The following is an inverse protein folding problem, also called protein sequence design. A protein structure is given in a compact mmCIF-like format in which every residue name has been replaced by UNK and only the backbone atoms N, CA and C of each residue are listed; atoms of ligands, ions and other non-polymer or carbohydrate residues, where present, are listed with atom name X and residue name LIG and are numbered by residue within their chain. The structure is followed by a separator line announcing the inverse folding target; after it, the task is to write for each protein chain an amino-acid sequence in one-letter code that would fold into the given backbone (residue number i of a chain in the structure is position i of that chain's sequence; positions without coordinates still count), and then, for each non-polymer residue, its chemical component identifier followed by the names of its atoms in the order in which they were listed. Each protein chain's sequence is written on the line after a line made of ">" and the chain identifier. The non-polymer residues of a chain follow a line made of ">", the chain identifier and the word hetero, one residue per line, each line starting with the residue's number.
data_IF_813485145655
#
_entry.id   IF_813485145655
#
_cell.length_a   1.000
_cell.length_b   1.000
_cell.length_c   1.000
_cell.angle_alpha   90.00
_cell.angle_beta   90.00
_cell.angle_gamma   90.00
#
_symmetry.space_group_name_H-M   'P 1'
#
loop_
_entity.id
_entity.type
_entity.pdbx_description
1 polymer ?
#
# COMPACT_ATOMS: atom_id res chain seq x y z
N UNK A 1 -26.91 12.42 17.87
CA UNK A 1 -26.30 10.86 17.74
C UNK A 1 -24.46 10.98 17.48
N UNK A 2 -23.77 10.92 18.69
CA UNK A 2 -22.33 10.76 18.81
C UNK A 2 -21.62 10.95 17.29
N UNK A 3 -20.99 11.99 17.22
CA UNK A 3 -20.03 12.12 15.91
C UNK A 3 -18.50 10.95 16.23
N UNK A 4 -18.03 11.24 17.04
CA UNK A 4 -17.01 10.14 17.49
C UNK A 4 -17.46 8.84 17.52
N UNK A 5 -18.68 8.33 18.16
CA UNK A 5 -19.18 6.83 18.18
C UNK A 5 -19.06 6.74 16.95
N UNK A 6 -19.71 7.26 15.90
CA UNK A 6 -19.72 6.79 14.78
C UNK A 6 -18.13 6.84 14.12
N UNK A 7 -17.61 7.57 14.13
CA UNK A 7 -16.39 7.62 13.45
C UNK A 7 -15.21 6.56 14.03
N UNK A 8 -15.57 5.68 15.21
CA UNK A 8 -14.89 4.92 16.26
C UNK A 8 -15.44 3.27 14.91
N UNK A 9 -16.72 3.38 15.47
CA UNK A 9 -17.16 2.15 14.14
C UNK A 9 -17.10 2.00 13.04
N UNK A 10 -16.96 3.05 12.83
CA UNK A 10 -16.46 3.11 10.56
C UNK A 10 -15.16 2.61 10.32
N UNK A 11 -13.77 2.96 11.71
CA UNK A 11 -12.68 2.45 12.05
C UNK A 11 -12.44 1.35 12.37
N UNK A 12 -13.65 0.19 12.91
CA UNK A 12 -13.50 -0.51 13.55
C UNK A 12 -13.90 -1.60 12.34
N UNK A 13 -14.89 -1.09 11.47
CA UNK A 13 -15.20 -1.86 10.45
C UNK A 13 -14.39 -2.38 9.39
N UNK A 14 -13.46 -1.08 9.09
CA UNK A 14 -12.34 -1.16 8.07
C UNK A 14 -11.49 -1.96 8.71
N UNK A 15 -11.22 -1.86 10.16
CA UNK A 15 -9.52 -2.52 10.72
C UNK A 15 -10.21 -3.87 10.63
N UNK A 16 -11.69 -4.55 10.81
CA UNK A 16 -11.62 -5.85 10.88
C UNK A 16 -12.04 -6.91 9.27
N UNK A 17 -12.16 -5.66 8.49
CA UNK A 17 -12.17 -5.90 6.49
C UNK A 17 -10.61 -6.52 6.47
N UNK A 18 -9.84 -5.42 6.61
CA UNK A 18 -8.55 -5.88 6.68
C UNK A 18 -8.34 -6.50 7.15
N UNK A 19 -8.62 -7.31 8.38
CA UNK A 19 -7.85 -8.15 9.18
C UNK A 19 -8.14 -9.40 8.50
N UNK A 20 -9.65 -9.57 8.35
CA UNK A 20 -9.70 -10.95 7.67
C UNK A 20 -8.50 -11.98 6.75
N UNK A 21 -8.13 -11.12 6.17
CA UNK A 21 -6.97 -12.53 5.31
C UNK A 21 -5.85 -12.13 5.99
N UNK A 22 -5.22 -11.09 7.17
CA UNK A 22 -4.20 -11.65 7.56
C UNK A 22 -3.75 -11.88 8.68
N UNK A 23 -3.50 -13.06 8.76
CA UNK A 23 -3.36 -13.80 10.61
C UNK A 23 -1.67 -14.26 10.72
N UNK A 24 -1.75 -13.50 12.02
CA UNK A 24 -0.35 -13.73 12.42
C UNK A 24 -0.26 -15.24 13.35
N UNK A 25 1.36 -15.61 12.79
CA UNK A 25 1.93 -16.58 13.59
C UNK A 25 2.94 -16.49 14.58
N UNK A 26 3.93 -17.58 15.41
CA UNK A 26 4.56 -17.03 16.35
C UNK A 26 5.95 -16.89 15.01
N UNK A 27 6.17 -17.35 14.25
CA UNK A 27 7.48 -17.36 12.84
C UNK A 27 7.08 -16.47 12.23
N UNK A 28 6.10 -15.76 11.64
CA UNK A 28 5.45 -14.50 10.88
C UNK A 28 4.39 -13.94 11.66
N UNK A 29 4.29 -13.20 12.80
CA UNK A 29 4.03 -12.11 13.93
C UNK A 29 3.42 -11.19 13.10
N UNK A 30 1.65 -11.11 13.37
CA UNK A 30 1.00 -9.61 12.74
C UNK A 30 1.79 -8.06 13.21
N UNK A 31 1.86 -7.58 12.47
CA UNK A 31 2.29 -6.21 12.48
C UNK A 31 1.33 -5.24 12.80
N UNK A 32 0.44 -4.91 14.02
CA UNK A 32 -0.44 -4.27 14.05
C UNK A 32 0.37 -2.62 14.13
N UNK A 33 -0.46 -1.61 13.32
CA UNK A 33 -0.20 0.04 13.66
C UNK A 33 -1.71 0.71 14.24
N UNK A 34 -1.22 1.75 14.85
CA UNK A 34 -2.20 2.50 15.49
C UNK A 34 -1.46 4.09 15.72
N UNK A 35 -2.55 5.02 15.31
CA UNK A 35 -2.11 6.03 14.59
C UNK A 35 -2.94 7.27 15.42
N UNK A 36 -2.48 7.74 16.69
CA UNK A 36 -3.40 9.04 16.96
C UNK A 36 -2.67 10.42 16.07
N UNK A 37 -2.99 11.56 16.83
CA UNK A 37 -2.88 12.93 15.92
C UNK A 37 -1.29 12.95 16.49
N UNK A 38 -1.14 12.78 17.60
CA UNK A 38 0.47 12.91 18.76
C UNK A 38 1.34 12.02 18.24
N UNK A 39 0.84 10.71 18.24
CA UNK A 39 1.73 9.55 18.45
C UNK A 39 1.63 8.38 17.45
N UNK A 40 2.50 7.79 17.16
CA UNK A 40 2.47 6.22 16.29
C UNK A 40 2.93 5.18 17.42
N UNK A 41 2.09 4.07 17.36
CA UNK A 41 2.72 2.93 17.91
C UNK A 41 2.26 2.26 16.81
N UNK A 42 2.95 0.45 17.34
CA UNK A 42 3.24 -0.74 16.47
C UNK A 42 3.84 -1.62 17.41
N UNK A 43 3.38 -2.86 17.05
CA UNK A 43 2.79 -4.03 17.93
C UNK A 43 3.17 -4.90 17.10
N UNK A 44 4.14 -6.12 17.31
CA UNK A 44 4.26 -7.93 16.73
C UNK A 44 3.29 -8.52 18.32
N UNK A 45 2.46 -9.27 16.81
CA UNK A 45 1.26 -9.86 18.12
C UNK A 45 0.94 -10.91 17.18
N UNK A 46 1.52 -12.24 17.85
CA UNK A 46 1.20 -13.85 17.90
C UNK A 46 -0.72 -13.81 17.98
N UNK A 47 -1.40 -14.08 16.72
CA UNK A 47 -3.01 -14.16 17.21
C UNK A 47 -3.00 -15.40 17.92
N UNK A 48 -2.08 -16.24 17.42
CA UNK A 48 -2.29 -17.85 18.10
C UNK A 48 -2.46 -18.01 19.87
N UNK A 49 -1.64 -17.40 20.04
CA UNK A 49 -1.30 -17.10 21.66
C UNK A 49 -1.92 -15.93 22.35
N UNK A 50 -1.98 -15.09 21.20
CA UNK A 50 -2.36 -13.75 21.69
C UNK A 50 -1.59 -12.72 22.82
N UNK A 51 -0.67 -13.25 22.48
CA UNK A 51 0.51 -12.31 22.59
C UNK A 51 1.49 -11.51 22.19
N UNK A 52 1.76 -10.54 22.85
CA UNK A 52 2.76 -9.81 21.53
C UNK A 52 4.30 -9.53 22.18
N UNK A 53 5.00 -9.62 20.77
CA UNK A 53 6.17 -10.49 21.10
C UNK A 53 6.91 -8.97 21.10
N UNK A 54 6.66 -7.73 20.52
CA UNK A 54 7.89 -6.72 21.00
C UNK A 54 6.72 -5.92 20.30
N UNK A 55 6.91 -4.40 20.59
CA UNK A 55 6.02 -3.38 20.87
C UNK A 55 7.23 -2.06 20.85
N UNK A 56 6.69 -1.07 20.04
CA UNK A 56 7.48 0.32 19.80
C UNK A 56 6.25 1.45 19.75
N UNK A 57 6.31 2.54 20.37
CA UNK A 57 5.61 3.50 20.59
C UNK A 57 6.62 5.21 20.30
N UNK A 58 6.02 5.86 19.79
CA UNK A 58 6.70 7.00 19.60
C UNK A 58 5.68 7.97 21.26
N UNK A 59 5.34 7.45 21.99
CA UNK A 59 4.49 8.12 23.14
C UNK A 59 5.70 7.54 24.44
N UNK A 60 5.74 8.99 25.24
CA UNK A 60 6.76 8.33 26.31
C UNK A 60 8.21 8.96 26.56
N UNK A 61 8.66 9.20 27.45
CA UNK A 61 10.01 9.41 27.30
C UNK A 61 11.13 8.69 27.26
N UNK A 62 10.91 7.78 27.27
CA UNK A 62 11.78 6.66 26.25
C UNK A 62 11.83 6.55 24.99
N UNK A 63 10.76 7.43 23.79
CA UNK A 63 11.20 7.93 23.06
C UNK A 63 12.11 8.24 22.50
N UNK A 64 12.36 9.34 22.76
CA UNK A 64 13.53 10.34 22.87
C UNK A 64 12.78 11.80 21.90
N UNK A 65 11.77 11.15 21.75
CA UNK A 65 11.22 12.33 19.76
C UNK A 65 10.50 13.51 21.04
N UNK A 66 10.80 14.79 20.34
CA UNK A 66 10.05 16.19 20.50
C UNK A 66 8.46 16.10 20.07
N UNK A 67 8.49 15.49 18.77
CA UNK A 67 7.22 15.27 18.02
C UNK A 67 7.10 13.96 17.10
N UNK A 68 5.84 13.19 18.21
CA UNK A 68 5.26 11.55 17.57
C UNK A 68 4.55 11.53 16.41
N UNK A 69 4.22 12.79 16.26
CA UNK A 69 3.09 13.06 15.36
C UNK A 69 3.66 13.01 13.81
N UNK A 70 4.99 12.89 13.29
CA UNK A 70 5.31 13.22 12.36
C UNK A 70 5.69 11.93 11.46
N UNK A 71 6.46 12.16 10.05
CA UNK A 71 6.81 11.08 9.26
C UNK A 71 8.38 10.69 9.73
N UNK A 72 9.19 11.24 10.23
CA UNK A 72 10.33 11.03 11.44
C UNK A 72 10.04 10.15 12.77
N UNK A 73 9.03 10.77 13.33
CA UNK A 73 8.67 9.64 14.81
C UNK A 73 8.81 8.37 13.78
N UNK A 74 7.86 8.47 12.88
CA UNK A 74 6.99 6.99 12.64
C UNK A 74 8.21 6.23 11.89
N UNK A 75 9.49 6.63 11.39
CA UNK A 75 10.39 5.92 10.57
C UNK A 75 11.54 5.54 12.07
N UNK A 76 11.86 6.13 13.25
CA UNK A 76 12.66 5.81 14.57
C UNK A 76 11.84 4.51 15.13
N UNK A 77 10.20 4.98 14.60
CA UNK A 77 9.52 3.84 15.67
C UNK A 77 9.66 2.84 14.85
N UNK A 78 9.70 2.65 13.42
CA UNK A 78 9.80 1.30 12.58
C UNK A 78 11.56 0.49 12.80
N UNK A 79 12.22 1.74 12.93
CA UNK A 79 13.52 1.05 13.12
C UNK A 79 13.85 0.23 14.59
N UNK A 80 13.24 0.98 15.76
CA UNK A 80 12.98 0.72 17.07
C UNK A 80 12.41 -0.89 17.08
N UNK A 81 11.26 -1.03 16.42
CA UNK A 81 10.33 -2.00 16.09
C UNK A 81 11.34 -3.60 15.52
N UNK A 82 12.16 -3.10 14.65
CA UNK A 82 12.87 -3.70 13.91
C UNK A 82 14.10 -4.38 14.56
N UNK A 83 14.64 -3.46 15.89
CA UNK A 83 15.86 -4.26 16.33
C UNK A 83 15.23 -4.69 17.51
N UNK A 84 14.05 -4.79 18.38
CA UNK A 84 13.21 -5.49 19.38
C UNK A 84 12.71 -6.89 18.60
N UNK A 85 12.45 -6.97 17.24
CA UNK A 85 12.33 -7.95 16.36
C UNK A 85 13.26 -9.46 15.89
N UNK A 86 14.53 -8.31 15.82
CA UNK A 86 15.41 -9.19 15.25
C UNK A 86 16.30 -10.20 16.82
N UNK A 87 16.64 -8.90 17.86
CA UNK A 87 16.33 -9.41 19.12
C UNK A 87 15.99 -11.15 19.33
N UNK A 88 14.39 -10.88 19.12
CA UNK A 88 13.92 -12.30 19.62
C UNK A 88 14.01 -12.84 18.07
N UNK A 89 15.21 -12.83 16.90
CA UNK A 89 14.73 -14.35 15.41
C UNK A 89 13.88 -13.73 15.29
N UNK A 90 12.69 -13.17 14.86
CA UNK A 90 11.63 -12.42 14.13
C UNK A 90 12.42 -11.97 12.70
N UNK A 91 11.84 -12.83 11.36
CA UNK A 91 12.83 -12.13 10.62
C UNK A 91 11.37 -11.47 9.69
N UNK A 92 10.31 -12.11 9.43
CA UNK A 92 9.30 -11.78 8.49
C UNK A 92 7.93 -11.29 9.83
N UNK A 93 7.40 -10.58 8.77
CA UNK A 93 6.37 -10.17 9.61
C UNK A 93 4.59 -9.99 9.09
N UNK A 94 3.50 -10.02 9.00
CA UNK A 94 2.02 -9.67 8.51
C UNK A 94 1.87 -8.71 8.51
N UNK A 95 1.83 -7.71 7.58
CA UNK A 95 1.90 -6.27 7.60
C UNK A 95 -0.22 -5.55 7.87
N UNK A 96 -0.43 -5.59 9.17
CA UNK A 96 -1.82 -4.81 9.59
C UNK A 96 -1.79 -3.31 9.81
N UNK A 97 -1.72 -2.87 8.35
CA UNK A 97 -2.67 -0.92 8.33
C UNK A 97 -3.25 -0.96 9.14
N UNK A 98 -4.27 -1.55 9.68
CA UNK A 98 -5.43 -1.26 10.47
C UNK A 98 -6.63 -0.16 9.46
N UNK A 99 -6.81 0.19 9.94
CA UNK A 99 -8.06 1.28 9.94
C UNK A 99 -7.64 2.63 8.63
N UNK A 100 -6.28 2.71 8.75
CA UNK A 100 -5.61 3.79 8.07
C UNK A 100 -4.57 2.84 6.36
N UNK A 101 -5.27 4.22 5.26
CA UNK A 101 -4.71 4.06 4.45
C UNK A 101 -3.39 3.80 4.59
N UNK A 102 -2.64 3.39 3.56
CA UNK A 102 -1.22 3.45 3.58
C UNK A 102 -0.56 4.44 2.51
N UNK A 103 -0.08 5.35 3.47
CA UNK A 103 0.26 6.63 3.52
C UNK A 103 1.17 7.34 4.47
N UNK A 104 2.24 8.28 4.29
CA UNK A 104 2.52 9.23 5.06
C UNK A 104 3.38 8.01 6.07
N UNK A 105 3.06 8.77 7.30
CA UNK A 105 3.60 8.17 8.36
C UNK A 105 3.62 6.29 8.67
N UNK A 106 2.31 5.62 7.97
CA UNK A 106 2.31 4.25 8.15
C UNK A 106 2.87 3.92 6.75
N UNK A 107 3.43 4.61 5.96
CA UNK A 107 4.46 3.86 4.91
C UNK A 107 5.77 4.31 5.30
N UNK A 108 5.88 5.28 5.90
CA UNK A 108 7.38 5.06 6.60
C UNK A 108 7.71 4.10 7.84
N UNK A 109 7.01 4.21 8.46
CA UNK A 109 7.31 2.92 9.36
C UNK A 109 7.27 1.97 9.08
N UNK A 110 6.66 0.94 7.89
CA UNK A 110 6.67 0.33 7.25
C UNK A 110 7.96 -0.30 6.60
N UNK A 111 8.28 1.08 5.21
CA UNK A 111 9.51 0.98 5.23
C UNK A 111 10.84 0.94 5.92
N UNK A 112 10.93 1.50 6.93
CA UNK A 112 11.74 2.21 8.19
C UNK A 112 12.17 0.34 8.52
N UNK A 113 11.33 -0.39 9.24
CA UNK A 113 11.00 -1.47 9.79
C UNK A 113 11.74 -2.29 8.66
N UNK A 114 11.58 -2.38 7.40
CA UNK A 114 12.00 -3.30 6.26
C UNK A 114 13.29 -3.29 6.15
N UNK A 115 13.60 -1.67 5.84
CA UNK A 115 15.38 -1.53 5.51
C UNK A 115 16.20 -1.69 7.24
N UNK A 116 15.09 -1.98 8.47
CA UNK A 116 16.23 -2.17 9.65
C UNK A 116 16.47 -3.77 9.63
N UNK A 117 15.95 -4.64 8.64
CA UNK A 117 16.28 -6.12 8.58
C UNK A 117 14.11 -6.89 9.07
N UNK A 118 13.21 -6.55 9.03
CA UNK A 118 12.09 -6.79 9.25
C UNK A 118 11.17 -7.10 8.41
N UNK A 119 11.69 -7.97 7.51
CA UNK A 119 10.64 -8.06 6.23
C UNK A 119 8.57 -8.20 6.72
N UNK A 120 8.34 -6.67 6.17
CA UNK A 120 7.00 -6.82 6.55
C UNK A 120 6.33 -6.24 5.13
N UNK A 121 6.79 -5.38 4.26
CA UNK A 121 6.63 -5.08 3.07
C UNK A 121 7.81 -5.93 1.96
N UNK A 122 7.13 -6.00 0.84
CA UNK A 122 7.41 -5.71 -0.38
C UNK A 122 8.57 -4.59 -0.61
N UNK A 123 10.08 -4.62 -0.86
CA UNK A 123 10.83 -3.26 -1.36
C UNK A 123 10.02 -2.85 -2.18
N UNK A 124 9.36 -3.57 -3.22
CA UNK A 124 8.97 -2.61 -4.18
C UNK A 124 7.62 -1.96 -4.03
N UNK A 125 8.35 -0.62 -3.63
CA UNK A 125 6.96 0.37 -3.66
C UNK A 125 6.58 0.71 -4.81
N UNK A 126 5.21 1.20 -4.73
CA UNK A 126 4.72 1.94 -5.89
C UNK A 126 5.65 2.97 -5.72
N UNK A 127 6.65 3.21 -6.58
CA UNK A 127 7.25 4.63 -6.93
C UNK A 127 6.21 5.20 -7.65
N UNK A 128 6.27 6.46 -7.19
CA UNK A 128 5.50 7.98 -7.95
C UNK A 128 5.59 7.10 -9.41
N UNK A 129 4.26 7.38 -9.68
CA UNK A 129 3.94 7.58 -11.28
C UNK A 129 4.28 9.21 -10.88
N UNK A 130 5.61 9.29 -11.09
CA UNK A 130 6.24 10.44 -12.02
C UNK A 130 5.02 10.67 -12.88
N UNK A 131 4.27 11.89 -12.61
CA UNK A 131 3.22 12.27 -14.11
C UNK A 131 4.51 12.44 -15.26
N UNK A 132 4.48 11.73 -16.20
CA UNK A 132 5.19 12.24 -17.03
C UNK A 132 5.41 13.53 -17.73
N UNK A 133 6.46 14.11 -17.25
CA UNK A 133 6.81 15.44 -17.69
C UNK A 133 6.44 15.47 -19.40
N UNK A 134 5.33 16.78 -19.51
CA UNK A 134 4.73 17.07 -20.94
C UNK A 134 6.15 17.02 -21.51
N UNK A 135 6.41 16.04 -22.58
CA UNK A 135 7.20 15.87 -23.66
C UNK A 135 6.76 16.85 -24.57
N UNK A 136 7.25 18.04 -24.99
CA UNK A 136 6.78 18.87 -26.29
C UNK A 136 6.38 17.84 -27.52
N UNK A 137 5.79 18.70 -28.64
CA UNK A 137 5.62 17.86 -29.33
C UNK A 137 6.36 18.08 -30.48
N UNK A 138 7.83 16.89 -30.86
CA UNK A 138 8.39 16.59 -31.78
C UNK A 138 7.54 16.78 -33.40
N UNK A 139 7.94 17.96 -34.29
CA UNK A 139 7.19 17.61 -35.50
C UNK A 139 6.73 16.19 -36.04
N UNK A 140 6.10 16.08 -36.59
CA UNK A 140 5.82 14.69 -37.83
C UNK A 140 6.55 15.08 -38.56
N UNK A 141 7.42 14.35 -39.33
CA UNK A 141 7.77 13.80 -40.57
C UNK A 141 6.56 13.08 -41.58
N UNK A 142 6.37 13.59 -42.62
CA UNK A 142 5.48 13.65 -43.52
C UNK A 142 5.12 11.92 -44.08
N UNK A 143 4.55 11.67 -44.29
CA UNK A 143 3.31 10.44 -45.68
C UNK A 143 4.57 9.41 -46.46
N UNK A 144 3.97 8.54 -45.98
CA UNK A 144 3.97 7.43 -47.29
C UNK A 144 2.86 6.63 -47.20
N UNK A 145 2.15 6.82 -48.31
CA UNK A 145 0.38 6.30 -48.67
C UNK A 145 1.08 5.22 -49.48
N UNK A 146 -0.18 4.15 -48.85
CA UNK A 146 -0.57 2.97 -49.60
C UNK A 146 -1.63 2.84 -50.48
N UNK A 147 -1.79 2.39 -51.83
CA UNK A 147 -2.29 2.18 -53.19
C UNK A 147 -3.54 1.46 -52.72
N UNK A 148 -5.19 2.01 -53.10
CA UNK A 148 -6.45 1.24 -52.80
C UNK A 148 -7.06 1.02 -54.15
N UNK A 149 -7.34 0.26 -54.82
CA UNK A 149 -8.03 0.16 -55.42
C UNK A 149 -8.57 -1.28 -56.33
N UNK A 150 -8.68 -2.35 -56.47
CA UNK A 150 -8.57 -3.31 -57.19
C UNK A 150 -10.88 -3.33 -57.15
N UNK A 151 -11.20 -2.84 -58.82
CA UNK A 151 -12.74 -2.82 -58.72
C UNK A 151 -13.29 -4.31 -58.87
N UNK A 152 -13.83 -5.06 -58.22
CA UNK A 152 -14.71 -6.11 -58.69
C UNK A 152 -15.66 -6.17 -59.22
N UNK A 153 -15.98 -6.97 -60.90
CA UNK A 153 -17.03 -6.97 -61.99
C UNK A 153 -18.41 -7.66 -61.79
N UNK A 154 -19.28 -6.96 -62.01
CA UNK A 154 -20.99 -7.23 -61.46
C UNK A 154 -21.07 -7.77 -62.95
N UNK A 155 -21.48 -9.13 -62.72
CA UNK A 155 -22.22 -9.85 -63.71
C UNK A 155 -23.35 -9.91 -63.95
N UNK A 156 -23.76 -10.18 -65.41
CA UNK A 156 -25.27 -10.41 -65.65
C UNK A 156 -25.90 -11.60 -65.46
N UNK A 157 -27.31 -10.82 -65.20
CA UNK A 157 -28.13 -11.96 -65.07
C UNK A 157 -29.25 -11.32 -65.94
N UNK A 158 -30.46 -12.94 -66.37
CA UNK A 158 -30.92 -12.42 -68.40
C UNK A 158 -32.55 -11.92 -68.33
N UNK A 159 -32.36 -11.44 -69.32
CA UNK A 159 -34.21 -11.22 -69.93
C UNK A 159 -35.50 -12.18 -69.40
N UNK A 160 -36.43 -11.51 -69.07
CA UNK A 160 -37.43 -12.08 -69.29
C UNK A 160 -38.57 -10.89 -69.23
N UNK A 161 -39.51 -11.18 -71.16
CA UNK A 161 -40.49 -10.06 -71.09
C UNK A 161 -41.98 -10.61 -70.46
N UNK A 162 -42.97 -9.55 -70.37
CA UNK A 162 -44.41 -9.57 -70.09
C UNK A 162 -44.77 -7.65 -70.52
N UNK A 163 -45.55 -7.69 -71.25
CA UNK A 163 -46.59 -6.96 -71.96
C UNK A 163 -45.91 -5.86 -72.76
#
# INVERSE_FOLDING_TARGET
>A
MDAQKLKAKRSERRRNRVRKPIYGTPARPRLSVFRSNLHISAQLIDDLNGVTLAAATSSGKASGLKHGGNVAAATEVGKKLAAAATGKGITAAAFDRGAYRFHGRVAALARAATEAGLVCTSLDAPVHKEKPAATAPEKKPAKEAKPKGEGKPKGDAPKKDKK
#
